data_IF_341378902506
#
_entry.id   IF_341378902506
#
_cell.length_a   1.000
_cell.length_b   1.000
_cell.length_c   1.000
_cell.angle_alpha   90.00
_cell.angle_beta   90.00
_cell.angle_gamma   90.00
#
_symmetry.space_group_name_H-M   'P 1'
#
loop_
_entity.id
_entity.type
_entity.pdbx_description
1 polymer ?
#
# COMPACT_ATOMS: atom_id res chain seq x y z
N UNK A 1 51.58 -24.42 25.47
CA UNK A 1 52.64 -23.97 25.27
C UNK A 1 52.11 -22.13 25.05
N UNK A 2 53.42 -21.48 25.20
CA UNK A 2 52.68 -19.85 25.66
C UNK A 2 52.82 -19.20 24.24
N UNK A 3 51.64 -18.56 24.67
CA UNK A 3 51.04 -17.54 23.19
C UNK A 3 51.57 -16.12 23.60
N UNK A 4 52.49 -15.84 21.93
CA UNK A 4 53.25 -14.79 21.51
C UNK A 4 52.86 -14.26 20.87
N UNK A 5 51.30 -13.55 20.70
CA UNK A 5 50.47 -12.99 19.56
C UNK A 5 51.90 -11.24 19.77
N UNK A 6 52.45 -10.72 18.54
CA UNK A 6 53.26 -9.95 18.90
C UNK A 6 51.79 -8.31 18.85
N UNK A 7 52.16 -7.29 20.10
CA UNK A 7 51.57 -6.51 20.44
C UNK A 7 51.69 -5.56 19.03
N UNK A 8 51.90 -5.32 18.23
CA UNK A 8 52.49 -4.38 17.39
C UNK A 8 51.20 -3.98 15.90
N UNK A 9 50.28 -5.81 15.96
CA UNK A 9 49.40 -5.05 15.06
C UNK A 9 47.97 -4.60 15.70
N UNK A 10 48.19 -4.74 17.05
CA UNK A 10 46.81 -3.79 17.44
C UNK A 10 46.90 -2.31 17.87
N UNK A 11 48.31 -1.88 17.39
CA UNK A 11 48.49 -0.77 17.47
C UNK A 11 48.32 0.56 16.65
N UNK A 12 48.03 0.02 15.48
CA UNK A 12 48.59 0.72 14.09
C UNK A 12 47.43 1.14 13.88
N UNK A 13 47.35 2.49 14.12
CA UNK A 13 46.05 3.69 13.73
C UNK A 13 45.81 3.76 12.31
N UNK A 14 44.87 3.35 11.52
CA UNK A 14 44.60 2.87 10.30
C UNK A 14 43.82 4.60 10.12
N UNK A 15 44.21 5.53 8.95
CA UNK A 15 43.66 6.03 8.59
C UNK A 15 42.64 5.89 6.98
N UNK A 16 41.71 6.74 6.84
CA UNK A 16 41.33 6.38 6.15
C UNK A 16 41.63 6.78 4.60
N UNK A 17 43.08 7.38 4.23
CA UNK A 17 43.76 7.49 3.09
C UNK A 17 44.54 5.95 2.93
N UNK A 18 44.70 6.05 4.49
CA UNK A 18 45.67 4.25 4.24
C UNK A 18 44.90 3.31 3.45
N UNK A 19 43.52 3.24 4.27
CA UNK A 19 42.24 1.92 4.09
C UNK A 19 41.82 1.95 2.53
N UNK A 20 41.87 3.41 1.78
CA UNK A 20 42.11 2.99 0.24
C UNK A 20 43.33 2.64 -0.15
N UNK A 21 44.29 2.96 0.18
CA UNK A 21 45.34 2.15 -0.62
C UNK A 21 45.60 1.04 -0.63
N UNK A 22 45.29 0.20 0.62
CA UNK A 22 45.45 -1.29 1.24
C UNK A 22 44.17 -2.03 0.37
N UNK A 23 42.86 -1.42 0.16
CA UNK A 23 41.62 -1.82 -0.85
C UNK A 23 42.64 -2.41 -1.96
N UNK A 24 43.21 -1.21 -2.49
CA UNK A 24 43.83 -1.22 -3.99
C UNK A 24 44.99 -2.38 -4.03
N UNK A 25 45.97 -2.98 -3.48
CA UNK A 25 46.28 -4.00 -2.92
C UNK A 25 46.38 -5.01 -2.72
N UNK A 26 44.95 -4.83 -1.93
CA UNK A 26 44.33 -6.26 -0.82
C UNK A 26 43.14 -6.87 -1.90
N UNK A 27 43.32 -6.19 -3.04
CA UNK A 27 42.16 -6.11 -4.29
C UNK A 27 42.73 -7.88 -5.19
N UNK A 28 43.54 -7.25 -5.40
CA UNK A 28 44.99 -8.48 -6.41
C UNK A 28 45.10 -9.51 -5.28
N UNK A 29 45.09 -9.57 -3.96
CA UNK A 29 45.69 -10.60 -3.50
C UNK A 29 44.92 -11.74 -2.94
N UNK A 30 43.43 -11.44 -2.45
CA UNK A 30 42.39 -11.98 -2.68
C UNK A 30 41.66 -12.59 -3.76
N UNK A 31 42.00 -12.60 -4.99
CA UNK A 31 41.80 -13.35 -6.06
C UNK A 31 42.62 -14.40 -6.14
N UNK A 32 43.94 -14.73 -6.16
CA UNK A 32 44.84 -16.02 -6.20
C UNK A 32 44.74 -16.67 -5.19
N UNK A 33 43.85 -17.00 -3.99
CA UNK A 33 43.55 -17.53 -3.15
C UNK A 33 44.99 -18.34 -2.66
N UNK A 34 45.91 -17.62 -2.57
CA UNK A 34 47.47 -18.05 -2.24
C UNK A 34 47.69 -17.45 -0.94
N UNK A 35 46.70 -16.74 0.14
CA UNK A 35 47.21 -16.29 1.12
C UNK A 35 45.87 -17.19 1.71
N UNK A 36 45.83 -17.88 2.76
CA UNK A 36 44.72 -18.04 4.07
C UNK A 36 44.92 -17.18 5.10
N UNK A 37 44.14 -16.29 5.35
CA UNK A 37 43.72 -15.26 6.37
C UNK A 37 43.92 -16.16 7.59
N UNK A 38 44.90 -16.08 8.47
CA UNK A 38 44.12 -16.76 9.93
C UNK A 38 42.88 -16.83 10.45
N UNK A 39 42.04 -15.71 9.92
CA UNK A 39 40.39 -15.43 10.12
C UNK A 39 39.83 -16.00 9.75
N UNK A 40 39.70 -16.79 8.83
CA UNK A 40 39.02 -17.24 7.86
C UNK A 40 37.63 -18.57 8.69
N UNK A 41 36.41 -17.92 8.62
CA UNK A 41 35.61 -18.30 8.90
C UNK A 41 35.24 -18.99 8.06
N UNK A 42 35.02 -20.22 7.60
CA UNK A 42 34.13 -21.07 6.52
C UNK A 42 32.85 -20.93 7.17
N UNK A 43 32.02 -20.16 6.82
CA UNK A 43 30.22 -21.40 7.31
C UNK A 43 30.06 -21.83 5.95
N UNK A 44 29.97 -22.90 6.87
CA UNK A 44 29.65 -24.62 6.11
C UNK A 44 27.89 -24.20 6.33
N UNK A 45 27.20 -24.02 5.02
CA UNK A 45 25.66 -24.48 4.89
C UNK A 45 25.18 -25.20 5.96
N UNK A 46 24.26 -25.12 6.95
CA UNK A 46 23.59 -26.71 7.89
C UNK A 46 23.52 -27.74 6.16
N UNK A 47 23.43 -28.79 6.19
CA UNK A 47 22.99 -29.31 5.04
C UNK A 47 21.31 -29.02 5.18
N UNK A 48 21.25 -28.76 3.81
CA UNK A 48 19.31 -28.65 3.23
C UNK A 48 18.57 -29.07 4.57
N UNK A 49 17.48 -29.02 5.31
CA UNK A 49 16.75 -29.84 5.72
C UNK A 49 16.04 -30.80 5.24
N UNK A 50 16.80 -32.04 4.84
CA UNK A 50 15.94 -32.91 4.44
C UNK A 50 15.07 -33.64 5.32
N UNK A 51 13.55 -33.22 4.89
CA UNK A 51 13.02 -33.82 6.24
C UNK A 51 12.76 -35.64 6.63
N UNK A 52 13.77 -36.11 5.75
CA UNK A 52 13.56 -37.52 6.27
C UNK A 52 11.88 -37.98 6.61
N UNK A 53 11.27 -37.63 5.89
CA UNK A 53 9.74 -38.70 5.90
C UNK A 53 9.05 -37.82 4.69
N UNK A 54 8.28 -38.71 3.89
CA UNK A 54 7.26 -38.33 3.12
C UNK A 54 6.78 -36.85 3.14
N UNK A 55 7.14 -35.90 2.32
CA UNK A 55 6.61 -34.99 2.51
C UNK A 55 5.69 -34.33 1.03
N UNK A 56 4.60 -33.88 1.91
CA UNK A 56 3.17 -33.13 0.95
C UNK A 56 3.39 -32.05 0.91
N UNK A 57 3.42 -31.24 -0.14
CA UNK A 57 3.12 -30.21 -0.43
C UNK A 57 2.14 -29.46 -0.53
N UNK A 58 1.27 -28.64 0.29
CA UNK A 58 0.12 -28.11 -0.28
C UNK A 58 -0.21 -26.88 0.18
N UNK A 59 -0.50 -26.77 -1.04
CA UNK A 59 -1.14 -25.13 -1.49
C UNK A 59 -1.96 -24.50 -0.69
N UNK A 60 -1.61 -23.22 0.05
CA UNK A 60 -2.63 -22.36 0.66
C UNK A 60 -2.49 -20.42 0.01
N UNK A 61 -2.90 -19.77 0.90
CA UNK A 61 -2.83 -18.57 0.69
C UNK A 61 -2.64 -17.64 1.68
N UNK A 62 -1.90 -16.62 1.98
CA UNK A 62 -2.16 -15.29 3.00
C UNK A 62 -2.81 -14.55 3.16
N UNK A 63 -3.93 -14.96 3.79
CA UNK A 63 -5.21 -14.42 4.00
C UNK A 63 -5.14 -13.34 5.45
N UNK A 64 -3.92 -12.62 5.25
CA UNK A 64 -4.13 -11.61 5.63
C UNK A 64 -4.72 -10.04 5.13
N UNK A 65 -5.26 -9.11 6.03
CA UNK A 65 -5.33 -7.95 5.20
C UNK A 65 -4.60 -6.64 4.79
N UNK A 66 -3.74 -7.45 3.48
CA UNK A 66 -3.02 -6.41 2.51
C UNK A 66 -3.45 -6.75 1.33
N UNK A 67 -4.63 -7.21 0.80
CA UNK A 67 -5.07 -7.10 -0.19
C UNK A 67 -4.37 -8.56 -1.60
N UNK A 68 -3.11 -8.52 -1.09
CA UNK A 68 -2.38 -9.23 -2.15
C UNK A 68 -2.91 -10.86 -2.57
N UNK A 69 -3.10 -11.62 -1.13
CA UNK A 69 -3.73 -12.68 -1.13
C UNK A 69 -2.21 -13.87 -1.44
N UNK A 70 -1.46 -13.53 -1.42
CA UNK A 70 -0.12 -14.47 -2.34
C UNK A 70 -0.45 -15.57 -1.97
N UNK A 71 0.12 -16.62 -2.98
CA UNK A 71 -0.05 -18.40 -2.88
C UNK A 71 1.15 -18.67 -2.07
N UNK A 72 0.70 -19.68 -1.22
CA UNK A 72 1.64 -19.92 -0.22
C UNK A 72 1.95 -21.73 -0.36
N UNK A 73 3.16 -22.40 -0.43
CA UNK A 73 3.57 -23.74 -0.48
C UNK A 73 3.57 -23.99 0.74
N UNK A 74 2.75 -24.97 1.00
CA UNK A 74 3.04 -25.43 2.66
C UNK A 74 3.67 -26.87 2.76
N UNK A 75 4.48 -27.25 3.13
CA UNK A 75 5.90 -28.23 2.98
C UNK A 75 5.01 -29.02 4.67
N UNK A 76 4.80 -30.14 4.30
CA UNK A 76 3.72 -30.92 5.35
C UNK A 76 4.70 -31.95 5.34
N UNK A 77 4.89 -32.70 6.86
CA UNK A 77 5.93 -33.67 6.81
C UNK A 77 5.68 -34.22 8.40
N UNK A 78 4.88 -36.09 8.65
CA UNK A 78 4.45 -36.04 9.70
C UNK A 78 3.16 -35.23 10.64
N UNK A 79 2.60 -34.55 9.36
CA UNK A 79 1.15 -33.73 9.77
C UNK A 79 1.23 -32.57 9.62
N UNK A 80 2.75 -31.99 9.93
CA UNK A 80 3.13 -30.53 10.68
C UNK A 80 3.70 -30.08 9.24
N UNK A 81 3.32 -28.57 9.55
CA UNK A 81 3.85 -27.90 8.57
C UNK A 81 5.65 -27.24 9.09
N UNK A 82 6.23 -27.78 8.48
CA UNK A 82 7.92 -28.04 8.90
C UNK A 82 8.21 -26.53 7.97
N UNK A 83 8.02 -26.24 7.18
CA UNK A 83 8.21 -24.84 6.65
C UNK A 83 7.31 -24.22 5.63
N UNK A 84 7.38 -22.85 5.21
CA UNK A 84 6.49 -22.40 4.23
C UNK A 84 7.45 -21.57 3.47
N UNK A 85 7.04 -22.10 2.12
CA UNK A 85 7.32 -21.35 0.86
C UNK A 85 6.68 -20.48 0.12
N UNK A 86 7.23 -19.96 -0.66
CA UNK A 86 6.25 -18.89 -1.59
C UNK A 86 6.09 -19.61 -2.89
N UNK A 87 5.07 -19.18 -3.65
CA UNK A 87 5.31 -20.00 -5.12
C UNK A 87 6.86 -19.43 -5.32
N UNK A 88 6.84 -20.45 -6.18
CA UNK A 88 8.03 -20.72 -7.34
C UNK A 88 7.89 -21.38 -8.21
N UNK A 89 6.17 -21.57 -8.67
CA UNK A 89 6.27 -22.11 -10.21
C UNK A 89 6.12 -21.81 -11.24
N UNK A 90 6.52 -21.96 -12.42
CA UNK A 90 6.59 -20.97 -13.90
C UNK A 90 7.90 -20.17 -13.96
N UNK A 91 7.83 -19.65 -14.74
CA UNK A 91 9.24 -19.11 -15.35
C UNK A 91 9.84 -17.57 -15.11
N UNK A 92 8.90 -17.14 -14.50
CA UNK A 92 8.49 -15.52 -14.24
C UNK A 92 8.52 -14.91 -15.43
N UNK A 93 7.58 -15.52 -16.50
CA UNK A 93 7.39 -14.95 -17.70
C UNK A 93 6.93 -13.47 -18.11
N UNK A 94 7.54 -12.68 -18.53
CA UNK A 94 7.23 -11.04 -18.67
C UNK A 94 5.93 -11.29 -18.80
N UNK A 95 5.08 -11.70 -19.70
CA UNK A 95 3.99 -11.32 -20.60
C UNK A 95 2.79 -11.89 -20.34
N UNK A 96 2.42 -12.37 -18.70
CA UNK A 96 1.31 -13.00 -18.11
C UNK A 96 0.73 -12.95 -17.01
N UNK A 97 1.69 -13.77 -16.42
CA UNK A 97 2.11 -14.32 -14.91
C UNK A 97 3.14 -14.47 -14.45
N UNK A 98 3.65 -13.46 -13.93
CA UNK A 98 4.88 -13.36 -12.96
C UNK A 98 4.19 -13.90 -11.36
N UNK A 99 5.66 -14.54 -10.93
CA UNK A 99 5.45 -15.20 -9.68
C UNK A 99 5.25 -14.00 -8.75
N UNK A 100 3.75 -14.40 -7.96
CA UNK A 100 3.43 -13.83 -7.06
C UNK A 100 4.07 -14.31 -5.77
N UNK A 101 5.59 -13.50 -5.73
CA UNK A 101 6.17 -14.03 -4.10
C UNK A 101 5.36 -13.62 -2.87
N UNK A 102 5.40 -14.45 -1.90
CA UNK A 102 5.16 -14.12 -0.34
C UNK A 102 6.21 -13.18 0.11
N UNK A 103 6.18 -11.90 0.58
CA UNK A 103 6.38 -11.18 1.30
C UNK A 103 6.57 -11.71 2.80
N UNK A 104 7.72 -11.50 3.64
CA UNK A 104 8.16 -11.98 4.94
C UNK A 104 7.09 -12.16 6.23
N UNK A 105 5.98 -11.51 5.84
CA UNK A 105 4.55 -11.69 6.83
C UNK A 105 3.68 -12.82 6.18
N UNK A 106 3.94 -13.26 4.85
CA UNK A 106 3.24 -13.93 4.18
C UNK A 106 4.01 -15.34 4.61
N UNK A 107 5.08 -15.22 4.39
CA UNK A 107 6.24 -16.44 4.70
C UNK A 107 6.41 -16.78 6.28
N UNK A 108 5.59 -16.30 7.32
CA UNK A 108 5.46 -16.27 8.47
C UNK A 108 4.49 -16.68 9.09
N UNK A 109 3.81 -17.75 8.18
CA UNK A 109 2.25 -18.05 8.75
C UNK A 109 2.27 -19.22 9.49
N UNK A 110 3.21 -19.80 9.57
CA UNK A 110 3.46 -21.12 9.84
C UNK A 110 3.47 -20.88 11.93
N UNK A 111 4.46 -19.59 12.09
CA UNK A 111 4.42 -19.07 13.41
C UNK A 111 2.93 -18.70 14.14
N UNK A 112 1.64 -18.38 12.92
CA UNK A 112 0.59 -18.38 13.42
C UNK A 112 -0.20 -19.32 13.68
N UNK A 113 -0.12 -20.36 12.42
CA UNK A 113 -0.88 -21.84 13.00
C UNK A 113 -0.52 -22.65 14.65
N UNK A 114 1.19 -22.43 14.99
CA UNK A 114 1.64 -22.97 15.92
C UNK A 114 1.70 -21.84 17.19
N UNK A 115 1.39 -20.74 16.88
CA UNK A 115 1.75 -19.57 18.32
C UNK A 115 1.23 -20.75 19.28
N UNK A 116 2.14 -19.86 20.41
CA UNK A 116 1.57 -20.59 21.75
C UNK A 116 -0.31 -20.09 22.10
N UNK A 117 0.04 -18.59 22.17
CA UNK A 117 -1.19 -18.14 22.12
C UNK A 117 -2.61 -18.30 21.50
N UNK A 118 -2.15 -19.17 20.60
CA UNK A 118 -3.82 -19.46 19.33
C UNK A 118 -4.88 -20.02 20.17
N UNK A 119 -6.03 -19.63 19.76
CA UNK A 119 -7.35 -19.47 20.29
C UNK A 119 -7.46 -21.29 19.96
N UNK A 120 -7.86 -22.28 20.70
CA UNK A 120 -8.06 -24.17 20.28
C UNK A 120 -9.10 -24.16 20.32
N UNK A 121 -9.98 -23.62 21.65
CA UNK A 121 -11.65 -24.08 22.06
C UNK A 121 -12.03 -22.60 22.17
N UNK A 122 -13.25 -22.98 22.26
CA UNK A 122 -14.61 -22.27 22.60
C UNK A 122 -14.26 -21.80 23.88
N UNK A 123 -13.83 -20.61 24.07
CA UNK A 123 -13.99 -20.11 25.73
C UNK A 123 -14.98 -19.09 26.19
N UNK A 124 -15.36 -19.30 27.51
CA UNK A 124 -16.63 -18.00 28.14
C UNK A 124 -15.64 -17.53 29.56
N UNK A 125 -16.08 -16.72 29.49
CA UNK A 125 -15.61 -15.06 30.53
C UNK A 125 -16.37 -15.52 31.98
N UNK A 126 -15.25 -15.95 32.98
CA UNK A 126 -16.17 -16.28 34.41
C UNK A 126 -15.26 -15.08 35.01
N UNK A 127 -15.08 -14.01 34.90
CA UNK A 127 -14.32 -12.84 35.40
C UNK A 127 -14.50 -11.58 34.76
N UNK A 128 -14.21 -10.16 35.25
CA UNK A 128 -14.64 -9.27 34.59
C UNK A 128 -14.13 -8.74 33.49
N UNK A 129 -14.83 -7.79 32.55
CA UNK A 129 -14.21 -7.71 31.05
C UNK A 129 -12.96 -7.02 31.54
N UNK A 130 -11.80 -7.76 30.80
CA UNK A 130 -10.47 -7.08 30.69
C UNK A 130 -9.37 -8.02 31.50
N UNK A 131 -10.00 -9.06 32.16
CA UNK A 131 -9.41 -9.63 33.24
C UNK A 131 -9.11 -10.82 32.43
N UNK A 132 -9.21 -11.35 31.64
CA UNK A 132 -8.15 -12.39 30.83
C UNK A 132 -8.92 -13.85 31.12
N UNK A 133 -9.64 -13.69 32.67
CA UNK A 133 -10.05 -15.11 32.56
C UNK A 133 -11.07 -15.81 31.80
N UNK A 134 -11.08 -16.97 31.57
CA UNK A 134 -12.12 -17.66 30.89
C UNK A 134 -11.82 -19.48 31.18
N UNK A 135 -13.09 -19.76 31.06
CA UNK A 135 -13.28 -21.30 30.80
C UNK A 135 -13.35 -22.13 29.76
N UNK A 136 -13.02 -23.21 29.71
CA UNK A 136 -13.48 -23.72 28.28
C UNK A 136 -14.60 -24.24 28.63
N UNK A 137 -15.35 -24.02 26.99
CA UNK A 137 -16.72 -24.85 27.01
C UNK A 137 -16.69 -25.59 25.68
N UNK A 138 -17.58 -26.10 25.69
CA UNK A 138 -18.32 -26.82 24.15
C UNK A 138 -18.53 -26.12 23.46
N UNK A 139 -18.53 -26.17 21.47
CA UNK A 139 -19.33 -26.08 20.66
C UNK A 139 -20.72 -25.62 21.14
N UNK A 140 -21.41 -26.87 21.05
CA UNK A 140 -23.21 -26.64 21.70
C UNK A 140 -23.08 -25.97 22.72
N UNK A 141 -22.30 -25.86 23.79
CA UNK A 141 -22.75 -24.43 24.81
C UNK A 141 -22.78 -22.68 24.38
N UNK A 142 -21.61 -22.97 23.50
CA UNK A 142 -20.86 -21.80 22.84
C UNK A 142 -22.47 -20.91 21.89
N UNK A 143 -22.96 -22.12 20.94
CA UNK A 143 -23.29 -21.76 19.76
C UNK A 143 -25.02 -21.80 20.73
N UNK A 144 -25.47 -22.38 22.01
CA UNK A 144 -26.85 -22.15 22.58
C UNK A 144 -26.23 -20.71 23.09
N UNK A 145 -25.60 -20.42 23.86
CA UNK A 145 -25.08 -19.40 24.64
C UNK A 145 -25.38 -18.19 23.82
N UNK A 146 -24.80 -17.95 22.34
CA UNK A 146 -24.98 -16.95 21.60
C UNK A 146 -26.44 -17.19 21.05
N UNK A 147 -26.78 -18.46 20.56
CA UNK A 147 -28.38 -17.82 20.07
C UNK A 147 -29.33 -17.44 20.78
N UNK A 148 -29.07 -17.95 22.40
CA UNK A 148 -30.54 -17.63 23.23
C UNK A 148 -30.09 -15.74 23.48
N UNK A 149 -28.63 -15.62 24.27
CA UNK A 149 -28.39 -13.86 24.31
C UNK A 149 -28.89 -13.39 22.99
N UNK A 150 -29.06 -13.82 21.47
CA UNK A 150 -29.23 -12.98 20.45
C UNK A 150 -30.54 -13.09 20.36
N UNK A 151 -31.19 -14.10 20.75
CA UNK A 151 -33.15 -13.92 20.56
C UNK A 151 -33.52 -13.37 21.31
N UNK A 152 -32.58 -13.30 22.32
CA UNK A 152 -33.22 -12.69 23.73
C UNK A 152 -33.69 -11.18 23.98
N UNK A 153 -32.12 -11.09 23.26
CA UNK A 153 -31.98 -8.85 22.73
C UNK A 153 -33.20 -9.07 22.05
N UNK A 154 -33.06 -9.59 20.81
CA UNK A 154 -33.69 -9.08 19.93
C UNK A 154 -35.47 -9.13 19.83
N UNK A 155 -35.53 -10.44 20.76
CA UNK A 155 -37.48 -10.03 21.75
C UNK A 155 -37.48 -8.78 22.46
N UNK A 156 -36.24 -7.96 23.38
CA UNK A 156 -36.75 -6.88 23.95
C UNK A 156 -36.44 -5.65 23.05
N UNK A 157 -35.19 -5.84 22.87
CA UNK A 157 -34.96 -4.50 22.01
C UNK A 157 -34.86 -4.34 20.63
N UNK A 158 -35.39 -5.76 19.77
CA UNK A 158 -35.39 -5.65 18.10
C UNK A 158 -34.08 -5.84 17.71
N UNK A 159 -34.04 -5.53 16.31
CA UNK A 159 -32.93 -6.12 15.49
C UNK A 159 -31.93 -5.02 15.29
N UNK A 160 -32.02 -3.67 15.50
CA UNK A 160 -31.25 -2.84 15.43
C UNK A 160 -30.26 -2.52 16.60
N UNK A 161 -30.63 -3.47 17.80
CA UNK A 161 -29.81 -2.94 19.43
C UNK A 161 -28.55 -4.90 19.07
N UNK A 162 -28.84 -5.04 17.67
CA UNK A 162 -27.99 -6.50 17.12
C UNK A 162 -26.79 -5.52 16.36
N UNK A 163 -25.43 -4.82 16.78
CA UNK A 163 -24.59 -4.10 15.96
C UNK A 163 -23.66 -5.18 14.96
N UNK A 164 -23.09 -5.53 13.79
CA UNK A 164 -22.24 -6.29 13.07
C UNK A 164 -20.94 -4.63 13.07
N UNK A 165 -19.81 -4.98 13.88
CA UNK A 165 -18.59 -4.32 13.66
C UNK A 165 -18.12 -4.57 12.57
N UNK A 166 -17.27 -3.68 11.75
CA UNK A 166 -16.58 -3.32 10.78
C UNK A 166 -15.22 -4.16 11.22
N UNK A 167 -14.92 -5.05 10.38
CA UNK A 167 -13.39 -5.94 11.01
C UNK A 167 -12.72 -6.73 9.00
N UNK A 168 -11.55 -6.41 9.12
CA UNK A 168 -11.28 -6.80 7.43
C UNK A 168 -9.86 -7.90 8.30
N UNK A 169 -9.70 -8.66 8.98
CA UNK A 169 -8.75 -9.33 9.73
C UNK A 169 -8.58 -10.53 8.63
N UNK A 170 -9.22 -11.48 8.84
CA UNK A 170 -8.37 -12.65 8.20
C UNK A 170 -8.95 -13.00 6.67
N UNK A 171 -9.04 -11.67 6.03
CA UNK A 171 -9.07 -11.23 4.56
C UNK A 171 -9.19 -13.04 3.35
N UNK A 172 -10.13 -13.26 3.19
CA UNK A 172 -9.80 -13.88 2.09
C UNK A 172 -10.05 -15.87 1.71
N UNK A 173 -10.24 -15.79 2.84
CA UNK A 173 -10.49 -17.19 2.53
C UNK A 173 -11.71 -17.34 1.78
N UNK A 174 -12.13 -18.37 0.84
CA UNK A 174 -13.07 -18.48 -0.51
C UNK A 174 -14.55 -18.69 0.55
N UNK A 175 -14.60 -18.55 2.08
CA UNK A 175 -16.17 -18.48 2.84
C UNK A 175 -15.91 -16.52 3.79
N UNK A 176 -14.25 -16.80 3.93
CA UNK A 176 -14.31 -15.48 4.67
C UNK A 176 -14.10 -14.21 4.22
N UNK A 177 -14.91 -13.59 3.62
CA UNK A 177 -15.37 -12.44 2.75
C UNK A 177 -15.73 -11.53 3.60
N UNK A 178 -14.87 -10.41 3.86
CA UNK A 178 -15.17 -9.58 5.10
C UNK A 178 -15.55 -8.10 4.26
N UNK A 179 -16.04 -8.02 3.25
CA UNK A 179 -15.84 -6.71 2.29
C UNK A 179 -16.64 -7.13 1.25
N UNK A 180 -17.69 -6.38 0.66
CA UNK A 180 -18.39 -5.53 1.37
C UNK A 180 -19.09 -5.78 2.00
N UNK A 181 -19.48 -5.60 3.54
CA UNK A 181 -20.01 -5.65 4.58
C UNK A 181 -21.43 -6.57 4.50
N UNK A 182 -22.15 -6.63 3.98
CA UNK A 182 -23.33 -6.78 3.31
C UNK A 182 -23.22 -8.64 2.68
N UNK A 183 -22.06 -8.85 2.09
CA UNK A 183 -21.54 -9.91 1.44
C UNK A 183 -20.74 -10.82 2.30
N UNK A 184 -20.59 -10.67 3.55
CA UNK A 184 -20.34 -11.74 4.55
C UNK A 184 -21.13 -12.56 4.94
N UNK A 185 -20.63 -13.97 5.73
CA UNK A 185 -21.93 -14.75 6.28
C UNK A 185 -22.25 -14.52 7.32
N UNK A 186 -21.65 -13.71 8.03
CA UNK A 186 -22.27 -13.29 9.48
C UNK A 186 -23.41 -12.04 9.00
N UNK A 187 -23.38 -11.40 8.00
CA UNK A 187 -23.62 -10.16 7.76
C UNK A 187 -25.39 -11.38 6.76
N UNK A 188 -25.19 -12.61 6.49
CA UNK A 188 -26.15 -13.13 5.97
C UNK A 188 -26.54 -13.86 7.13
N UNK A 189 -26.46 -14.41 8.04
CA UNK A 189 -27.43 -14.79 9.37
C UNK A 189 -27.62 -13.72 10.05
N UNK A 190 -27.23 -12.44 9.84
CA UNK A 190 -28.05 -11.21 10.57
C UNK A 190 -29.11 -11.25 9.68
N UNK A 191 -29.81 -11.28 8.55
CA UNK A 191 -30.11 -10.90 7.80
C UNK A 191 -31.58 -11.71 7.54
N UNK A 192 -31.26 -12.95 8.04
CA UNK A 192 -31.90 -14.43 8.35
C UNK A 192 -32.40 -14.28 9.10
N UNK A 193 -31.98 -13.06 10.19
CA UNK A 193 -32.66 -13.15 11.82
C UNK A 193 -33.37 -11.82 12.09
N UNK A 194 -33.38 -11.46 10.63
CA UNK A 194 -34.42 -10.11 10.79
C UNK A 194 -33.30 -8.77 10.46
N UNK A 195 -32.49 -8.91 10.32
CA UNK A 195 -31.41 -7.31 10.45
C UNK A 195 -31.06 -7.46 11.38
N UNK A 196 -29.72 -6.11 11.26
CA UNK A 196 -29.05 -5.57 12.86
C UNK A 196 -28.60 -4.54 11.99
N UNK A 197 -28.12 -3.57 13.08
CA UNK A 197 -27.18 -2.29 13.05
C UNK A 197 -26.16 -2.75 12.08
N UNK A 198 -26.56 -2.09 10.95
CA UNK A 198 -24.64 -1.92 10.32
C UNK A 198 -23.98 -0.85 10.04
N UNK A 199 -22.11 -0.64 9.94
CA UNK A 199 -21.92 0.34 9.84
C UNK A 199 -21.47 0.93 8.39
N UNK A 200 -21.13 2.14 8.61
CA UNK A 200 -20.59 2.90 7.77
C UNK A 200 -19.26 3.10 7.43
N UNK A 201 -18.51 3.36 6.01
CA UNK A 201 -17.09 3.83 6.51
C UNK A 201 -16.59 2.89 6.79
N UNK A 202 -15.14 2.94 6.58
CA UNK A 202 -14.23 2.14 7.04
C UNK A 202 -12.65 2.86 7.20
N UNK A 203 -12.16 2.04 8.20
CA UNK A 203 -11.03 2.58 9.00
C UNK A 203 -9.37 3.03 7.82
N UNK A 204 -9.71 1.99 6.78
CA UNK A 204 -8.60 2.16 5.71
C UNK A 204 -9.07 2.87 4.30
N UNK A 205 -9.95 3.95 4.18
CA UNK A 205 -10.44 4.01 2.20
C UNK A 205 -11.56 5.63 2.90
N UNK A 206 -11.98 5.33 4.05
CA UNK A 206 -13.23 6.47 3.69
C UNK A 206 -13.50 7.40 3.39
N UNK A 207 -12.11 8.06 3.75
CA UNK A 207 -12.32 9.63 2.38
C UNK A 207 -12.02 9.56 1.36
N UNK A 208 -11.32 8.36 0.93
CA UNK A 208 -11.30 7.98 -0.32
C UNK A 208 -12.51 8.00 -0.84
N UNK A 209 -13.16 6.83 -0.24
CA UNK A 209 -14.31 6.68 -0.79
C UNK A 209 -15.57 7.43 -1.00
N UNK A 210 -15.61 8.53 0.43
CA UNK A 210 -16.20 9.65 0.20
C UNK A 210 -15.92 10.54 -0.73
N UNK A 211 -14.72 11.04 -1.41
CA UNK A 211 -14.28 12.04 -2.07
C UNK A 211 -14.35 11.79 -3.60
N UNK A 212 -14.23 10.22 -3.63
CA UNK A 212 -14.15 9.66 -5.27
C UNK A 212 -15.49 9.69 -5.67
N UNK A 213 -16.13 9.24 -4.56
CA UNK A 213 -17.27 8.86 -5.25
C UNK A 213 -18.55 10.14 -5.82
N UNK A 214 -17.95 11.67 -5.50
CA UNK A 214 -18.59 12.80 -5.77
C UNK A 214 -18.08 12.96 -7.10
N UNK A 215 -16.67 13.02 -7.05
CA UNK A 215 -15.68 13.12 -8.48
C UNK A 215 -16.45 12.34 -10.04
N UNK A 216 -16.44 11.17 -9.42
CA UNK A 216 -16.78 9.88 -10.64
C UNK A 216 -18.03 8.99 -10.21
N UNK A 217 -18.84 9.73 -9.63
CA UNK A 217 -20.53 8.81 -9.48
C UNK A 217 -20.52 7.52 -9.22
N UNK A 218 -19.24 6.80 -8.18
CA UNK A 218 -19.56 5.83 -7.73
C UNK A 218 -17.98 5.56 -7.15
N UNK A 219 -17.58 4.25 -7.14
CA UNK A 219 -16.88 3.74 -6.48
C UNK A 219 -15.07 3.91 -7.54
N UNK A 220 -14.04 4.79 -7.21
CA UNK A 220 -13.26 4.92 -7.91
C UNK A 220 -12.50 3.89 -8.35
N UNK A 221 -12.73 3.24 -10.09
CA UNK A 221 -11.92 2.16 -10.40
C UNK A 221 -11.10 2.68 -11.02
N UNK A 222 -9.84 2.31 -11.08
CA UNK A 222 -8.36 2.54 -11.83
C UNK A 222 -8.03 1.60 -12.74
N UNK A 223 -6.76 1.99 -13.32
CA UNK A 223 -5.95 0.82 -13.81
C UNK A 223 -5.46 -0.24 -12.75
N UNK A 224 -5.45 -1.38 -13.71
CA UNK A 224 -4.65 -2.56 -13.31
C UNK A 224 -3.16 -2.11 -12.95
N UNK A 225 -2.47 -2.40 -11.38
CA UNK A 225 -1.47 -2.34 -11.18
C UNK A 225 -0.29 -2.62 -12.21
N UNK A 226 -0.94 -3.67 -12.77
CA UNK A 226 0.26 -3.64 -14.20
C UNK A 226 0.24 -3.13 -15.24
N UNK A 227 -0.34 -1.71 -15.15
CA UNK A 227 -0.47 -1.14 -16.45
C UNK A 227 0.53 0.35 -15.76
N UNK A 228 1.07 0.20 -14.66
CA UNK A 228 2.04 1.36 -14.09
C UNK A 228 3.70 0.72 -15.34
N UNK A 229 3.72 -0.43 -15.99
CA UNK A 229 4.69 -0.88 -16.85
C UNK A 229 4.81 0.07 -17.72
N UNK A 230 3.36 0.66 -18.25
CA UNK A 230 3.10 1.12 -19.62
C UNK A 230 3.58 2.77 -19.30
N UNK A 231 4.23 3.11 -18.35
CA UNK A 231 4.35 4.38 -17.99
C UNK A 231 5.54 5.16 -18.32
N UNK A 232 5.66 6.37 -18.73
CA UNK A 232 6.66 7.25 -18.80
C UNK A 232 7.37 8.15 -17.56
N UNK A 233 5.98 8.37 -16.72
CA UNK A 233 6.63 8.96 -15.15
C UNK A 233 5.27 8.38 -14.54
N UNK A 234 6.11 8.44 -13.31
CA UNK A 234 5.07 7.86 -11.92
C UNK A 234 5.45 8.33 -10.90
N UNK A 235 4.13 9.16 -10.39
CA UNK A 235 4.04 10.44 -9.12
C UNK A 235 3.59 9.49 -8.28
N UNK A 236 4.21 9.08 -7.11
CA UNK A 236 3.73 8.83 -5.83
C UNK A 236 3.48 9.29 -4.86
N UNK A 237 1.84 9.49 -4.42
CA UNK A 237 1.48 10.92 -3.61
C UNK A 237 0.77 10.12 -1.96
N UNK A 238 2.29 9.69 -1.11
CA UNK A 238 2.06 9.50 0.45
C UNK A 238 1.92 8.15 0.09
N UNK A 239 2.32 7.12 -1.00
CA UNK A 239 1.83 5.94 -1.35
C UNK A 239 3.31 5.21 -1.12
N UNK A 240 3.50 4.03 -0.28
CA UNK A 240 4.27 3.32 0.21
C UNK A 240 4.26 1.90 -0.10
N UNK A 241 4.17 1.17 -1.30
CA UNK A 241 4.49 0.18 -1.80
C UNK A 241 5.31 -0.69 -1.06
N UNK A 242 6.47 -0.64 -0.94
CA UNK A 242 7.73 -1.02 -0.61
C UNK A 242 7.40 -1.41 0.90
N UNK A 243 6.82 -0.93 1.62
CA UNK A 243 6.52 -1.44 3.46
C UNK A 243 4.62 -1.76 3.29
N UNK A 244 4.21 -1.20 2.59
CA UNK A 244 2.82 -1.79 2.76
C UNK A 244 2.53 -2.93 1.87
N UNK A 245 2.98 -3.45 0.69
CA UNK A 245 2.58 -4.11 -0.72
C UNK A 245 3.89 -4.84 -0.88
N UNK A 246 4.37 -4.84 -0.12
CA UNK A 246 5.78 -5.84 -0.03
C UNK A 246 6.14 -7.39 -0.97
N UNK A 247 4.64 -8.13 -1.21
CA UNK A 247 4.48 -8.89 -2.57
C UNK A 247 4.83 -9.09 -3.87
N UNK A 248 5.39 -9.81 -4.56
CA UNK A 248 5.28 -10.46 -5.64
C UNK A 248 4.33 -9.62 -6.37
N UNK A 249 3.11 -9.59 -6.01
CA UNK A 249 2.16 -8.91 -6.59
C UNK A 249 1.78 -8.04 -6.36
N UNK A 250 2.41 -7.07 -5.74
CA UNK A 250 2.07 -5.65 -5.40
C UNK A 250 3.02 -4.50 -6.23
N UNK A 251 2.41 -3.20 -6.17
CA UNK A 251 3.03 -2.10 -6.72
C UNK A 251 4.25 -2.34 -6.86
N UNK A 252 5.36 -2.47 -6.03
CA UNK A 252 6.33 -2.48 -6.33
C UNK A 252 7.07 -3.42 -7.01
N UNK A 253 6.61 -4.57 -7.90
CA UNK A 253 7.10 -4.91 -8.73
C UNK A 253 6.83 -4.30 -9.86
N UNK A 254 5.18 -3.62 -10.24
CA UNK A 254 5.71 -2.95 -11.26
C UNK A 254 6.14 -2.04 -11.44
N UNK A 255 6.69 -1.32 -10.14
CA UNK A 255 7.53 0.10 -10.09
C UNK A 255 8.64 -0.06 -10.89
N UNK A 256 9.56 -1.16 -10.92
CA UNK A 256 10.73 -1.92 -11.05
C UNK A 256 10.65 -2.12 -12.25
N UNK A 257 9.15 -2.35 -13.17
CA UNK A 257 9.10 -2.93 -14.85
C UNK A 257 8.86 -1.74 -15.36
N UNK A 258 8.39 -0.35 -14.75
CA UNK A 258 8.31 0.40 -15.38
C UNK A 258 9.52 1.54 -15.62
N UNK A 259 10.44 1.32 -14.46
CA UNK A 259 11.93 1.49 -14.94
C UNK A 259 12.48 0.89 -16.15
N UNK A 260 12.06 -0.85 -16.13
CA UNK A 260 13.46 -1.58 -16.74
C UNK A 260 12.37 -1.53 -18.50
N UNK A 261 11.18 -1.74 -18.43
CA UNK A 261 10.29 -1.40 -19.87
C UNK A 261 10.90 0.29 -20.88
N UNK A 262 9.95 0.69 -19.78
CA UNK A 262 9.53 2.70 -20.17
C UNK A 262 10.78 3.12 -19.76
N UNK A 263 11.61 2.89 -19.10
CA UNK A 263 12.26 4.01 -18.53
C UNK A 263 11.63 5.00 -17.76
N UNK A 264 10.63 4.89 -17.28
CA UNK A 264 9.66 5.41 -16.28
C UNK A 264 10.68 6.52 -15.39
N UNK A 265 10.60 7.66 -15.21
CA UNK A 265 11.01 8.61 -14.12
C UNK A 265 10.04 8.26 -13.10
N UNK A 266 10.19 7.93 -11.81
CA UNK A 266 9.79 8.31 -10.71
C UNK A 266 9.81 9.00 -9.65
N UNK A 267 8.68 9.76 -9.75
CA UNK A 267 8.71 10.85 -8.18
C UNK A 267 8.11 10.42 -7.07
N UNK A 268 8.56 10.24 -5.85
CA UNK A 268 7.71 10.09 -4.57
C UNK A 268 7.85 11.59 -4.04
N UNK A 269 6.21 12.17 -3.75
CA UNK A 269 5.65 13.19 -2.95
C UNK A 269 5.52 12.57 -1.29
N UNK A 270 5.75 12.26 -0.24
CA UNK A 270 5.61 12.45 0.54
C UNK A 270 6.53 12.83 1.87
N UNK A 271 6.30 12.89 3.00
CA UNK A 271 6.89 13.82 3.83
C UNK A 271 7.98 12.62 4.61
N UNK A 272 7.91 11.21 4.37
CA UNK A 272 9.18 10.63 4.86
C UNK A 272 9.43 9.94 3.54
N UNK A 273 11.23 10.33 3.81
CA UNK A 273 11.03 9.09 2.83
C UNK A 273 11.51 7.55 3.14
N UNK A 274 10.71 6.95 2.23
CA UNK A 274 10.18 5.96 2.86
C UNK A 274 11.26 4.52 1.72
N UNK A 275 10.19 3.34 2.20
CA UNK A 275 11.53 2.30 1.83
C UNK A 275 11.19 2.27 0.08
N UNK A 276 9.95 2.49 -0.25
CA UNK A 276 9.56 2.52 -1.89
C UNK A 276 10.87 3.83 -2.58
N UNK A 277 11.12 4.35 -1.57
CA UNK A 277 12.21 5.44 -2.41
C UNK A 277 13.22 4.45 -2.67
N UNK A 278 14.20 4.83 -0.91
CA UNK A 278 15.43 3.77 -0.69
C UNK A 278 16.50 3.68 -2.37
N UNK A 279 16.21 5.09 -2.92
CA UNK A 279 17.39 4.86 -4.24
C UNK A 279 16.77 4.50 -5.79
N UNK A 280 15.28 4.13 -5.72
CA UNK A 280 14.55 3.59 -6.96
C UNK A 280 14.27 4.40 -7.27
N UNK A 281 13.52 6.01 -6.54
CA UNK A 281 13.30 6.86 -7.27
C UNK A 281 13.88 7.76 -7.72
N UNK A 282 13.92 8.23 -8.75
CA UNK A 282 13.96 9.54 -9.25
C UNK A 282 14.33 11.27 -8.51
N UNK A 283 13.46 11.28 -7.62
CA UNK A 283 13.36 12.31 -6.99
C UNK A 283 12.21 12.50 -5.79
N UNK A 284 12.53 12.64 -4.71
CA UNK A 284 11.75 12.59 -3.33
C UNK A 284 11.25 14.19 -2.68
N UNK A 285 9.91 14.36 -2.69
CA UNK A 285 9.73 15.93 -2.60
C UNK A 285 8.91 15.61 -1.37
N UNK A 286 9.76 16.37 -0.28
CA UNK A 286 9.46 16.48 1.21
C UNK A 286 8.29 17.21 1.60
N UNK A 287 7.11 17.37 1.19
CA UNK A 287 5.37 17.69 0.96
C UNK A 287 5.57 17.63 3.66
N UNK A 288 4.92 19.23 3.27
CA UNK A 288 4.64 19.05 5.00
C UNK A 288 3.02 17.91 4.72
N UNK A 289 3.18 17.73 5.94
CA UNK A 289 2.52 16.23 6.57
C UNK A 289 0.72 17.11 6.14
N UNK A 290 -0.34 17.01 5.18
CA UNK A 290 -1.33 16.91 5.25
C UNK A 290 -1.81 18.52 4.43
N UNK A 291 -0.59 19.21 3.58
CA UNK A 291 -0.70 19.98 2.42
C UNK A 291 -1.10 19.59 1.20
N UNK A 292 -0.88 18.51 0.58
CA UNK A 292 -0.83 17.68 -0.78
C UNK A 292 -1.86 18.50 -1.47
N UNK A 293 -3.31 18.97 -1.08
CA UNK A 293 -4.35 19.98 -1.98
C UNK A 293 -3.59 21.03 -2.40
N UNK A 294 -3.05 21.97 -1.37
CA UNK A 294 -2.57 22.78 -1.53
C UNK A 294 -1.83 22.93 -2.75
N UNK A 295 -0.41 22.19 -2.86
CA UNK A 295 0.60 21.58 -3.60
C UNK A 295 -0.44 21.14 -5.04
N UNK A 296 -0.82 20.39 -5.40
CA UNK A 296 -2.02 20.10 -6.17
C UNK A 296 -2.61 21.59 -6.81
N UNK A 297 -3.43 22.32 -6.80
CA UNK A 297 -3.66 23.35 -6.82
C UNK A 297 -2.78 24.24 -7.48
N UNK A 298 -1.65 24.52 -7.16
CA UNK A 298 -0.31 25.20 -7.88
C UNK A 298 -0.18 24.10 -8.98
N UNK A 299 0.00 23.10 -8.74
CA UNK A 299 0.25 22.37 -10.29
C UNK A 299 -0.97 22.53 -11.46
N UNK A 300 -1.76 22.78 -10.96
CA UNK A 300 -3.00 23.18 -11.53
C UNK A 300 -3.19 24.19 -12.04
N UNK A 301 -2.54 25.71 -11.00
CA UNK A 301 -2.11 26.73 -11.83
C UNK A 301 -1.62 26.66 -12.80
N UNK A 302 -0.68 26.19 -12.99
CA UNK A 302 0.71 26.13 -13.43
C UNK A 302 0.75 25.48 -15.13
N UNK A 303 -0.52 24.34 -15.08
CA UNK A 303 -1.18 23.70 -15.92
C UNK A 303 -2.03 24.42 -16.91
N UNK A 304 -3.32 25.29 -16.16
CA UNK A 304 -4.19 26.25 -16.85
C UNK A 304 -3.35 27.66 -17.45
N UNK A 305 -2.24 27.77 -16.53
CA UNK A 305 -1.55 29.09 -17.36
C UNK A 305 -0.88 28.83 -18.57
N UNK A 306 -0.06 27.75 -18.70
CA UNK A 306 0.87 27.49 -19.56
C UNK A 306 0.21 26.19 -20.37
N UNK A 307 -1.37 26.03 -20.64
CA UNK A 307 -1.76 25.54 -21.78
C UNK A 307 -1.58 24.11 -21.88
N UNK A 308 -1.39 23.67 -20.38
CA UNK A 308 -1.16 21.74 -20.89
C UNK A 308 -1.96 20.88 -20.01
N UNK A 309 -3.28 21.90 -20.19
CA UNK A 309 -4.51 20.53 -19.68
C UNK A 309 -4.99 20.18 -21.38
N UNK A 310 -6.06 18.88 -21.08
CA UNK A 310 -6.15 18.55 -21.98
C UNK A 310 -8.39 19.03 -21.95
N UNK A 311 -8.12 19.61 -22.81
CA UNK A 311 -9.35 20.87 -23.02
C UNK A 311 -10.22 20.03 -23.86
N UNK A 312 -9.87 19.12 -24.55
CA UNK A 312 -10.64 17.84 -24.82
C UNK A 312 -11.35 17.10 -24.58
N UNK A 313 -10.73 16.90 -23.47
CA UNK A 313 -11.07 15.49 -22.58
C UNK A 313 -12.25 16.63 -21.57
N UNK A 314 -11.81 17.53 -20.60
CA UNK A 314 -12.34 18.24 -19.72
C UNK A 314 -13.67 18.51 -20.45
N UNK A 315 -14.24 19.38 -21.72
CA UNK A 315 -15.25 19.49 -22.31
C UNK A 315 -15.91 18.44 -22.26
N UNK A 316 -15.78 17.35 -22.91
CA UNK A 316 -16.70 16.11 -22.88
C UNK A 316 -16.86 15.77 -22.06
N UNK A 317 -15.98 14.91 -20.90
CA UNK A 317 -16.34 14.38 -19.76
C UNK A 317 -16.02 14.65 -18.69
N UNK A 318 -16.17 16.27 -18.69
CA UNK A 318 -16.17 16.54 -17.09
C UNK A 318 -17.59 17.83 -17.12
N UNK A 319 -17.82 17.88 -16.27
CA UNK A 319 -18.85 19.24 -15.57
C UNK A 319 -18.30 20.04 -14.45
N UNK A 320 -18.50 21.30 -14.73
CA UNK A 320 -17.95 22.70 -13.82
C UNK A 320 -16.47 22.75 -13.87
N UNK A 321 -15.83 22.37 -15.24
CA UNK A 321 -14.25 22.70 -14.72
C UNK A 321 -14.19 24.37 -15.01
N UNK A 322 -14.88 24.84 -16.00
CA UNK A 322 -15.35 25.98 -16.52
C UNK A 322 -16.35 26.69 -16.85
N UNK A 323 -16.40 27.86 -17.96
CA UNK A 323 -18.14 28.46 -17.69
C UNK A 323 -18.91 27.82 -18.60
N UNK A 324 -18.19 26.96 -19.83
CA UNK A 324 -18.81 25.93 -20.75
C UNK A 324 -19.02 25.00 -20.31
N UNK A 325 -18.43 23.82 -19.23
CA UNK A 325 -19.18 22.94 -18.35
C UNK A 325 -19.87 22.94 -17.18
N UNK A 326 -20.07 24.49 -16.86
CA UNK A 326 -20.70 24.31 -15.83
C UNK A 326 -22.41 24.41 -15.74
N UNK A 327 -23.25 23.80 -14.78
CA UNK A 327 -24.40 23.43 -15.01
C UNK A 327 -25.22 25.13 -14.77
N UNK A 328 -26.84 24.41 -15.31
CA UNK A 328 -27.45 25.85 -15.62
C UNK A 328 -27.97 26.42 -13.81
N UNK A 329 -27.89 27.33 -13.93
CA UNK A 329 -28.38 27.56 -12.34
C UNK A 329 -26.93 27.87 -11.68
N UNK A 330 -25.78 27.30 -11.49
CA UNK A 330 -24.38 27.41 -10.88
C UNK A 330 -23.96 29.16 -11.07
N UNK A 331 -23.46 29.57 -9.76
CA UNK A 331 -23.27 30.96 -9.96
C UNK A 331 -21.82 30.84 -10.77
N UNK A 332 -22.01 32.15 -11.11
CA UNK A 332 -20.99 32.92 -12.41
C UNK A 332 -19.46 32.63 -11.58
N UNK A 333 -18.25 31.94 -12.23
CA UNK A 333 -16.99 31.71 -11.86
C UNK A 333 -16.93 30.46 -10.68
N UNK A 334 -17.77 29.76 -10.08
CA UNK A 334 -18.34 28.34 -9.52
C UNK A 334 -17.63 26.98 -9.97
N UNK A 335 -16.70 27.40 -11.00
CA UNK A 335 -15.97 26.54 -11.72
C UNK A 335 -14.45 26.26 -11.39
N UNK A 336 -13.81 25.07 -11.51
CA UNK A 336 -12.86 24.51 -10.93
C UNK A 336 -11.88 25.56 -11.29
N UNK A 337 -11.58 25.54 -12.88
CA UNK A 337 -10.75 26.95 -13.14
C UNK A 337 -10.94 28.34 -12.03
N UNK A 338 -12.48 28.68 -12.47
CA UNK A 338 -11.81 29.81 -11.40
C UNK A 338 -11.31 29.95 -10.32
N UNK A 339 -11.78 28.86 -9.28
CA UNK A 339 -11.24 28.54 -8.44
C UNK A 339 -9.49 28.88 -7.95
N UNK A 340 -9.02 28.00 -8.69
CA UNK A 340 -7.83 27.82 -9.29
C UNK A 340 -6.84 29.19 -9.50
N UNK A 341 -7.79 29.89 -10.25
CA UNK A 341 -7.16 30.88 -10.92
C UNK A 341 -7.29 32.59 -9.86
N UNK A 342 -8.44 32.04 -8.81
CA UNK A 342 -8.45 33.01 -7.70
C UNK A 342 -9.63 34.11 -8.13
N UNK A 343 -10.77 33.77 -8.94
CA UNK A 343 -11.72 34.23 -9.63
C UNK A 343 -12.84 33.59 -8.99
N UNK A 344 -12.76 32.60 -8.23
CA UNK A 344 -13.93 32.45 -7.14
C UNK A 344 -13.90 32.95 -5.78
N UNK A 345 -15.01 32.40 -4.78
CA UNK A 345 -15.37 32.49 -4.04
C UNK A 345 -14.10 33.30 -2.74
N UNK A 346 -12.93 32.46 -2.72
CA UNK A 346 -11.96 32.86 -1.83
C UNK A 346 -11.05 34.00 -2.37
N UNK A 347 -11.41 34.43 -3.74
CA UNK A 347 -10.35 35.24 -4.13
C UNK A 347 -9.05 35.43 -4.01
N UNK A 348 -8.81 33.64 -4.00
CA UNK A 348 -6.99 33.82 -3.84
C UNK A 348 -5.99 32.71 -5.42
N UNK A 349 -5.85 33.30 -6.40
CA UNK A 349 -4.96 32.80 -6.68
C UNK A 349 -3.73 31.75 -6.45
N UNK A 350 -4.28 30.00 -7.03
CA UNK A 350 -3.27 29.28 -6.41
C UNK A 350 -2.02 28.78 -6.91
N UNK A 351 -1.16 30.06 -6.57
CA UNK A 351 -0.13 29.97 -7.61
C UNK A 351 1.01 29.35 -6.80
N UNK A 352 1.98 29.32 -7.55
CA UNK A 352 3.61 28.32 -6.60
C UNK A 352 4.09 29.54 -5.42
N UNK A 353 3.93 30.25 -5.33
CA UNK A 353 4.25 31.01 -4.42
C UNK A 353 3.34 31.20 -3.15
N UNK A 354 2.43 30.97 -3.45
CA UNK A 354 1.39 30.46 -2.44
C UNK A 354 1.33 29.44 -2.12
N UNK A 355 1.39 28.37 -2.71
CA UNK A 355 1.58 27.01 -2.17
C UNK A 355 2.83 26.43 -1.57
N UNK A 356 4.34 27.11 -2.17
CA UNK A 356 5.28 26.92 -1.50
C UNK A 356 5.65 27.17 0.15
N UNK A 357 4.52 28.55 0.59
CA UNK A 357 4.93 28.77 1.62
C UNK A 357 4.04 27.72 3.04
N UNK A 358 3.00 26.97 1.58
CA UNK A 358 2.22 26.22 2.80
C UNK A 358 2.77 24.90 3.09
N UNK A 359 2.93 23.97 1.49
CA UNK A 359 3.88 23.28 1.35
C UNK A 359 5.20 22.82 1.77
N UNK A 360 5.68 24.16 2.16
CA UNK A 360 7.12 23.84 2.17
C UNK A 360 8.30 23.29 0.77
N UNK A 361 7.25 23.09 0.11
CA UNK A 361 8.25 22.78 -1.75
C UNK A 361 8.46 24.06 -2.28
N UNK A 362 9.59 23.93 -3.00
CA UNK A 362 9.86 25.14 -3.91
C UNK A 362 9.50 25.51 -4.63
N UNK A 363 9.46 26.44 -5.03
CA UNK A 363 8.50 27.80 -5.74
C UNK A 363 9.03 26.73 -7.63
N UNK A 364 10.50 27.01 -7.93
CA UNK A 364 10.71 26.40 -9.00
C UNK A 364 10.30 24.84 -9.60
N UNK A 365 10.00 24.28 -8.24
CA UNK A 365 10.19 22.62 -8.41
C UNK A 365 8.48 22.54 -8.41
N UNK A 366 7.86 23.18 -8.00
CA UNK A 366 6.23 23.28 -8.35
C UNK A 366 6.14 23.23 -9.63
N UNK A 367 6.44 24.54 -9.72
CA UNK A 367 6.86 24.60 -11.67
C UNK A 367 7.15 23.50 -12.62
N UNK A 368 8.42 23.06 -12.17
CA UNK A 368 8.94 21.85 -12.88
C UNK A 368 8.35 20.69 -12.67
N UNK A 369 7.42 20.32 -11.54
CA UNK A 369 6.67 19.21 -11.04
C UNK A 369 5.61 19.18 -12.03
N UNK A 370 4.74 20.60 -12.10
CA UNK A 370 3.64 20.88 -13.07
C UNK A 370 3.54 20.58 -14.71
N UNK A 371 4.56 21.05 -15.07
CA UNK A 371 5.46 20.62 -16.25
C UNK A 371 5.30 19.16 -16.49
N UNK A 372 6.93 18.86 -16.09
CA UNK A 372 6.59 17.51 -16.54
C UNK A 372 5.36 16.41 -15.90
N UNK A 373 4.46 16.51 -14.83
CA UNK A 373 3.19 16.02 -15.23
C UNK A 373 2.47 16.28 -16.29
N UNK A 374 2.04 17.62 -16.72
CA UNK A 374 1.29 18.00 -17.91
C UNK A 374 1.74 17.27 -19.30
N UNK A 375 3.38 17.61 -19.08
CA UNK A 375 3.71 17.27 -20.56
C UNK A 375 3.87 15.51 -20.68
N UNK A 376 4.14 14.65 -19.77
CA UNK A 376 3.89 13.42 -19.52
C UNK A 376 2.75 12.17 -20.32
N UNK A 377 3.16 11.58 -21.21
CA UNK A 377 2.34 10.88 -22.09
C UNK A 377 3.10 9.41 -22.15
N UNK A 378 2.69 8.85 -21.64
CA UNK A 378 1.53 8.25 -20.32
C UNK A 378 2.15 8.27 -19.08
N UNK A 379 1.46 9.26 -18.03
CA UNK A 379 2.01 9.58 -16.73
C UNK A 379 0.86 8.33 -15.68
N UNK A 380 1.36 7.57 -15.09
CA UNK A 380 0.69 7.28 -13.61
C UNK A 380 1.10 7.72 -12.25
N UNK A 381 -0.49 7.84 -11.98
CA UNK A 381 -0.30 8.75 -10.58
C UNK A 381 -1.13 8.17 -9.84
N UNK A 382 -0.45 7.95 -8.66
CA UNK A 382 -1.05 7.29 -7.78
C UNK A 382 -0.97 8.12 -6.36
N UNK A 383 -2.43 7.51 -5.41
CA UNK A 383 -2.29 8.10 -3.97
C UNK A 383 -2.38 7.01 -3.45
N UNK A 384 -1.51 7.29 -2.27
CA UNK A 384 -1.62 6.29 -1.23
C UNK A 384 -3.03 6.19 0.18
N UNK A 385 -2.84 5.23 0.95
CA UNK A 385 -3.66 5.64 2.49
C UNK A 385 -3.09 7.02 3.18
N UNK A 386 -2.16 7.47 2.81
CA UNK A 386 -1.70 8.61 3.59
C UNK A 386 -2.30 9.47 3.56
N UNK A 387 -2.21 10.14 2.55
CA UNK A 387 -2.94 11.50 2.20
C UNK A 387 -4.80 11.69 2.96
N UNK A 388 -5.23 11.12 2.67
CA UNK A 388 -6.50 10.86 2.92
C UNK A 388 -6.92 10.88 4.77
N UNK A 389 -5.71 10.13 5.64
CA UNK A 389 -5.67 10.00 6.53
C UNK A 389 -5.77 11.27 7.71
N UNK A 390 -6.36 12.25 7.15
CA UNK A 390 -6.87 13.92 7.85
C UNK A 390 -7.91 13.79 7.77
N UNK A 391 -8.37 15.11 8.88
CA UNK A 391 -9.93 15.65 8.82
C UNK A 391 -10.50 15.95 7.37
N UNK A 392 -9.49 16.60 6.21
CA UNK A 392 -9.90 16.76 5.41
C UNK A 392 -9.80 15.78 4.14
N UNK A 393 -9.50 14.50 4.23
CA UNK A 393 -8.83 13.28 3.36
C UNK A 393 -9.66 13.23 1.99
N UNK A 394 -10.76 13.56 2.16
CA UNK A 394 -11.70 13.60 0.71
C UNK A 394 -11.47 14.62 -0.24
N UNK A 395 -11.25 15.66 0.59
CA UNK A 395 -10.83 16.95 -0.38
C UNK A 395 -9.35 16.93 -0.65
N UNK A 396 -8.72 16.02 -0.54
CA UNK A 396 -6.97 15.62 -0.72
C UNK A 396 -7.16 14.54 -2.14
N UNK A 397 -8.23 13.90 -1.81
CA UNK A 397 -8.17 12.61 -2.44
C UNK A 397 -8.80 12.96 -3.76
N UNK A 398 -9.67 14.01 -3.67
CA UNK A 398 -10.19 14.54 -4.64
C UNK A 398 -9.26 15.54 -5.93
N UNK A 399 -8.57 15.72 -5.12
CA UNK A 399 -7.53 17.00 -5.57
C UNK A 399 -6.55 16.23 -6.36
N UNK A 400 -5.82 15.50 -5.54
CA UNK A 400 -4.62 14.14 -6.69
C UNK A 400 -5.77 13.55 -7.82
N UNK A 401 -6.76 13.38 -7.62
CA UNK A 401 -7.49 12.98 -9.26
C UNK A 401 -7.87 13.71 -9.92
N UNK A 402 -7.59 15.40 -9.40
CA UNK A 402 -8.09 16.48 -10.52
C UNK A 402 -6.24 16.63 -11.52
N UNK A 403 -5.30 15.86 -10.99
CA UNK A 403 -4.33 15.83 -11.96
C UNK A 403 -4.62 14.69 -13.22
N UNK A 404 -4.69 13.93 -13.13
CA UNK A 404 -5.40 12.58 -13.90
C UNK A 404 -6.54 13.51 -15.15
N UNK A 405 -7.87 14.04 -14.31
CA UNK A 405 -8.71 14.52 -15.07
C UNK A 405 -7.76 15.94 -16.10
N UNK A 406 -7.61 16.71 -15.54
CA UNK A 406 -6.58 17.75 -16.30
C UNK A 406 -6.32 17.58 -17.30
N UNK A 407 -4.96 16.52 -17.07
CA UNK A 407 -4.09 16.08 -18.26
C UNK A 407 -4.69 14.66 -19.15
N UNK A 408 -6.53 14.18 -19.04
CA UNK A 408 -6.91 13.64 -20.03
C UNK A 408 -6.19 12.26 -19.99
N UNK A 409 -5.26 11.77 -18.63
CA UNK A 409 -4.89 10.46 -18.79
C UNK A 409 -5.85 9.14 -17.96
N UNK A 410 -7.44 9.47 -18.33
CA UNK A 410 -8.24 8.78 -18.18
C UNK A 410 -8.46 7.73 -19.44
N UNK A 411 -8.03 8.19 -20.40
CA UNK A 411 -8.74 7.67 -21.86
C UNK A 411 -8.39 6.73 -22.41
N UNK A 412 -6.97 5.29 -21.75
CA UNK A 412 -6.20 4.45 -22.45
C UNK A 412 -6.84 3.15 -21.46
N UNK A 413 -7.95 2.91 -20.56
CA UNK A 413 -7.90 1.43 -19.91
C UNK A 413 -8.81 0.70 -20.57
N UNK A 414 -9.19 0.79 -22.03
CA UNK A 414 -9.60 -0.03 -22.58
C UNK A 414 -9.06 0.15 -23.95
N UNK A 415 -8.33 -0.55 -24.31
CA UNK A 415 -7.44 -1.23 -25.64
C UNK A 415 -7.41 -3.17 -25.26
#
# INVERSE_FOLDING_TARGET
MTDKTPNAILAAEVSRRKLVQTTAIGGLAAATSAFSLPFSRFAFADPAVNPGGDETVVWSACTVNCGSRCPLRMHVVDGEIKYVETDNTGDDDYEGLHQVRACLRGRSMRRRVYNADRLKYPMKRVGARGEGKFERISWDEAFDTIANSMQGIIKEYGNEAIYLNYGTGTLGGTMTRSWPPGSTLIARLMNCCGGYLNHYGDYSTAQIAAGLNYTYGGWADGNSPSDIENSKLVVLFGNNPGETRMSGGGVTYYLEQARQKSNARMIIIDPRYTDTGAGREDEWIPIRPGTDAALISALAWVMINEDLVDQAFLDKYCVGYDDKTLPAGAPHNGHYKAYILGQGVDGVAKTPEWASQITGVPVDRIIKLAREIGSAKPAFISQGWGPQRHSNGELVSRAIAMLSILTGKRRYSRR
#
